data_IF_788288923587
#
_entry.id   IF_788288923587
#
_cell.length_a   1.000
_cell.length_b   1.000
_cell.length_c   1.000
_cell.angle_alpha   90.00
_cell.angle_beta   90.00
_cell.angle_gamma   90.00
#
_symmetry.space_group_name_H-M   'P 1'
#
loop_
_entity.id
_entity.type
_entity.pdbx_description
1 polymer ?
#
# COMPACT_ATOMS: atom_id res chain seq x y z
N UNK A 1 46.76 -51.10 -10.58
CA UNK A 1 45.70 -51.32 -11.87
C UNK A 1 44.40 -50.68 -11.46
N UNK A 2 43.42 -50.19 -12.18
CA UNK A 2 42.29 -49.94 -12.44
C UNK A 2 41.60 -49.45 -11.12
N UNK A 3 40.78 -48.68 -11.08
CA UNK A 3 39.10 -48.40 -10.33
C UNK A 3 37.84 -49.28 -10.67
N UNK A 4 37.39 -49.59 -10.06
CA UNK A 4 36.02 -49.59 -10.24
C UNK A 4 34.84 -49.68 -8.51
N UNK A 5 34.35 -48.54 -8.73
CA UNK A 5 33.06 -48.87 -7.16
C UNK A 5 32.14 -49.74 -7.64
N UNK A 6 31.73 -50.03 -6.55
CA UNK A 6 30.11 -50.58 -6.12
C UNK A 6 29.83 -50.06 -4.97
N UNK A 7 28.68 -49.67 -5.26
CA UNK A 7 27.90 -48.78 -3.92
C UNK A 7 27.13 -49.96 -3.10
N UNK A 8 26.76 -50.01 -1.78
CA UNK A 8 26.12 -50.72 -0.91
C UNK A 8 25.39 -49.37 -0.07
N UNK A 9 24.06 -49.23 -0.37
CA UNK A 9 23.10 -48.71 0.14
C UNK A 9 22.62 -48.28 1.80
N UNK A 10 22.77 -47.18 1.95
CA UNK A 10 22.24 -46.59 3.59
C UNK A 10 21.01 -45.83 3.10
N UNK A 11 20.25 -46.61 3.79
CA UNK A 11 18.45 -46.04 2.88
C UNK A 11 18.85 -43.91 3.70
N UNK A 12 18.72 -43.15 3.20
CA UNK A 12 18.12 -42.25 4.08
C UNK A 12 16.80 -41.96 3.98
N UNK A 13 16.42 -41.88 5.38
CA UNK A 13 15.07 -41.51 5.95
C UNK A 13 13.80 -41.15 5.05
N UNK A 14 13.21 -41.94 4.70
CA UNK A 14 12.05 -41.01 3.69
C UNK A 14 11.27 -40.06 4.58
N UNK A 15 10.87 -39.08 3.64
CA UNK A 15 10.56 -37.75 3.39
C UNK A 15 9.26 -38.11 4.64
N UNK A 16 8.88 -36.18 5.55
CA UNK A 16 7.76 -35.35 5.04
C UNK A 16 8.44 -34.42 5.31
N UNK A 17 9.12 -33.45 4.72
CA UNK A 17 8.68 -32.10 4.07
C UNK A 17 7.06 -31.57 4.81
N UNK A 18 7.52 -31.08 5.82
CA UNK A 18 5.98 -30.34 5.93
C UNK A 18 6.15 -29.49 5.69
N UNK A 19 5.66 -28.92 4.43
CA UNK A 19 5.37 -27.59 4.02
C UNK A 19 4.06 -27.16 4.42
N UNK A 20 4.47 -26.41 5.80
CA UNK A 20 3.62 -25.28 6.16
C UNK A 20 3.52 -24.21 4.96
N UNK A 21 2.67 -24.42 4.37
CA UNK A 21 2.43 -23.41 3.51
C UNK A 21 1.92 -22.32 5.00
N UNK A 22 2.91 -21.36 4.70
CA UNK A 22 2.64 -20.18 6.12
C UNK A 22 1.08 -19.88 5.31
N UNK A 23 0.25 -19.86 5.69
CA UNK A 23 -1.01 -19.12 4.87
C UNK A 23 -0.88 -17.62 4.90
N UNK A 24 -0.54 -17.11 4.16
CA UNK A 24 -0.08 -15.70 3.80
C UNK A 24 -1.74 -15.69 3.13
N UNK A 25 -2.54 -15.63 4.42
CA UNK A 25 -4.05 -14.95 3.67
C UNK A 25 -3.75 -14.15 2.62
N UNK A 26 -3.67 -14.70 1.39
CA UNK A 26 -3.73 -13.41 0.46
C UNK A 26 -5.43 -13.81 0.33
N UNK A 27 -5.95 -12.27 0.69
CA UNK A 27 -7.60 -12.24 0.46
C UNK A 27 -7.53 -12.72 -1.16
N UNK A 28 -8.60 -13.22 -1.24
CA UNK A 28 -8.58 -13.59 -3.01
C UNK A 28 -8.98 -11.98 -3.82
N UNK A 29 -7.48 -11.67 -3.80
CA UNK A 29 -7.93 -10.72 -4.86
C UNK A 29 -8.56 -10.38 -6.05
N UNK A 30 -9.60 -9.10 -6.47
CA UNK A 30 -10.62 -9.35 -7.54
C UNK A 30 -9.27 -10.06 -8.85
N UNK A 31 -10.06 -10.63 -9.62
CA UNK A 31 -9.33 -11.01 -10.77
C UNK A 31 -8.83 -10.19 -11.62
N UNK A 32 -9.11 -8.50 -11.06
CA UNK A 32 -8.44 -7.11 -11.96
C UNK A 32 -8.22 -6.32 -10.80
N UNK A 33 -7.80 -6.72 -9.80
CA UNK A 33 -6.73 -5.85 -8.83
C UNK A 33 -5.24 -6.34 -9.02
N UNK A 34 -5.03 -4.99 -9.77
CA UNK A 34 -3.64 -4.61 -10.58
C UNK A 34 -2.60 -4.20 -8.99
N UNK A 35 -3.00 -3.76 -8.41
CA UNK A 35 -2.23 -3.37 -7.30
C UNK A 35 -2.31 -3.67 -5.57
N UNK A 36 -2.32 -3.84 -4.49
CA UNK A 36 -2.17 -4.31 -3.23
C UNK A 36 -1.00 -3.75 -2.35
N UNK A 37 -1.12 -2.60 -1.51
CA UNK A 37 -0.21 -2.53 -0.64
C UNK A 37 -1.23 -2.79 0.69
N UNK A 38 -0.54 -3.88 2.10
CA UNK A 38 -0.99 -4.59 2.93
C UNK A 38 -0.17 -3.45 4.09
N UNK A 39 0.67 -2.84 3.98
CA UNK A 39 1.82 -2.19 4.85
C UNK A 39 1.98 -3.03 5.76
N UNK A 40 2.74 -4.42 5.59
CA UNK A 40 2.73 -5.70 6.67
C UNK A 40 4.16 -5.27 7.34
N UNK A 41 4.58 -3.63 8.07
CA UNK A 41 5.94 -3.69 7.79
C UNK A 41 6.93 -3.40 6.63
N UNK A 42 5.90 -3.58 5.53
CA UNK A 42 7.00 -3.05 4.65
C UNK A 42 6.21 -2.14 3.49
N UNK A 43 6.58 -1.78 2.35
CA UNK A 43 6.00 -1.20 1.34
C UNK A 43 6.09 -2.56 0.34
N UNK A 44 6.09 -3.42 0.75
CA UNK A 44 5.71 -4.25 -0.54
C UNK A 44 4.64 -4.63 -0.98
N UNK A 45 4.84 -4.57 -2.20
CA UNK A 45 3.59 -4.87 -3.32
C UNK A 45 3.23 -6.15 -3.54
N UNK A 46 2.03 -6.98 -3.23
CA UNK A 46 1.78 -8.21 -3.53
C UNK A 46 1.40 -8.84 -4.64
N UNK A 47 1.09 -8.03 -5.71
CA UNK A 47 0.18 -8.45 -6.95
C UNK A 47 1.54 -8.71 -8.14
N UNK A 48 2.05 -7.27 -8.52
CA UNK A 48 3.06 -7.53 -9.47
C UNK A 48 4.55 -6.99 -9.23
N UNK A 49 5.01 -6.73 -7.67
CA UNK A 49 5.74 -6.64 -7.10
C UNK A 49 6.55 -5.26 -7.53
N UNK A 50 5.73 -4.34 -7.90
CA UNK A 50 6.36 -2.93 -7.24
C UNK A 50 6.45 -2.14 -6.47
N UNK A 51 7.15 -2.50 -5.89
CA UNK A 51 7.18 -1.97 -3.83
C UNK A 51 7.57 -0.77 -3.76
N UNK A 52 6.74 -0.20 -3.45
CA UNK A 52 7.04 1.32 -2.80
C UNK A 52 8.52 1.90 -1.87
N UNK A 53 8.58 2.67 -1.78
CA UNK A 53 9.43 3.29 -1.24
C UNK A 53 9.44 4.43 -0.36
N UNK A 54 9.78 4.95 1.09
CA UNK A 54 9.26 5.65 1.75
C UNK A 54 10.65 6.77 1.79
N UNK A 55 9.83 7.72 1.47
CA UNK A 55 10.33 9.44 1.61
C UNK A 55 10.04 10.21 2.76
N UNK A 56 10.76 10.68 3.23
CA UNK A 56 10.87 11.71 4.40
C UNK A 56 10.72 10.83 5.74
N UNK A 57 10.56 9.06 5.94
CA UNK A 57 10.51 8.66 6.86
C UNK A 57 9.15 8.49 7.44
N UNK A 58 8.42 8.00 6.86
CA UNK A 58 6.38 7.65 6.95
C UNK A 58 6.99 6.52 8.35
N UNK A 59 6.14 6.23 9.12
CA UNK A 59 6.35 5.59 9.86
C UNK A 59 4.83 4.27 9.74
N UNK A 60 5.26 2.85 10.10
CA UNK A 60 4.54 1.77 10.21
C UNK A 60 3.58 2.70 11.57
N UNK A 61 2.01 2.09 11.07
CA UNK A 61 1.30 2.41 12.33
C UNK A 61 0.02 1.42 12.38
N UNK A 62 -1.04 1.26 13.28
CA UNK A 62 -1.66 0.71 13.69
C UNK A 62 -2.90 0.52 12.47
N UNK A 63 -3.36 -0.32 11.93
CA UNK A 63 -4.69 -0.32 10.94
C UNK A 63 -6.06 0.07 11.49
N UNK A 64 -6.94 0.14 11.50
CA UNK A 64 -8.70 0.53 11.84
C UNK A 64 -9.33 -0.98 13.11
N UNK A 65 -7.72 -2.11 13.10
CA UNK A 65 -8.08 -2.94 13.61
C UNK A 65 -7.06 -2.90 14.79
N UNK A 66 -6.64 -2.43 15.05
CA UNK A 66 -5.50 -2.14 15.75
C UNK A 66 -4.62 -2.95 16.21
N UNK A 67 -4.27 -3.85 14.55
CA UNK A 67 -2.92 -4.52 14.33
C UNK A 67 -1.93 -3.79 13.93
N UNK A 68 -0.28 -3.67 14.79
CA UNK A 68 0.80 -2.81 14.48
C UNK A 68 1.31 -2.93 13.09
N UNK A 69 2.01 -2.42 12.10
CA UNK A 69 2.34 -2.23 11.11
C UNK A 69 1.50 -2.89 10.03
N UNK A 70 0.16 -2.02 9.56
CA UNK A 70 -0.55 -2.41 8.74
C UNK A 70 -0.91 -1.24 8.00
N UNK A 71 -0.52 0.00 8.24
CA UNK A 71 -1.14 1.49 8.13
C UNK A 71 0.33 2.16 8.03
N UNK A 72 -0.15 3.28 7.51
CA UNK A 72 1.20 4.29 7.36
C UNK A 72 0.70 5.50 7.82
N UNK A 73 1.85 6.19 8.54
CA UNK A 73 1.27 7.65 9.62
C UNK A 73 2.17 8.77 8.54
N UNK A 74 1.96 9.67 8.26
CA UNK A 74 2.82 10.98 8.31
C UNK A 74 2.17 11.59 8.92
N UNK A 75 2.98 12.41 9.71
CA UNK A 75 2.98 13.82 10.49
C UNK A 75 3.16 15.36 10.13
N UNK A 76 3.88 15.09 9.30
CA UNK A 76 4.05 16.62 8.58
C UNK A 76 5.01 17.33 8.75
N UNK A 77 6.12 16.61 9.44
CA UNK A 77 6.98 16.95 10.24
C UNK A 77 8.50 17.43 8.74
N UNK A 78 8.44 16.69 7.99
CA UNK A 78 8.92 16.76 6.88
C UNK A 78 7.85 16.34 5.27
N UNK A 79 8.36 16.35 4.16
CA UNK A 79 8.25 15.86 2.74
C UNK A 79 7.98 14.35 3.17
N UNK A 80 6.74 13.85 3.79
CA UNK A 80 6.59 12.24 3.55
C UNK A 80 5.93 12.03 2.36
N UNK A 81 6.35 10.94 1.71
CA UNK A 81 5.34 10.04 0.79
C UNK A 81 5.90 8.80 0.92
N UNK A 82 5.01 7.86 0.25
CA UNK A 82 5.30 7.10 -0.39
C UNK A 82 5.79 6.65 -2.41
N UNK A 83 6.83 6.47 -2.78
CA UNK A 83 6.90 6.77 -3.90
C UNK A 83 6.76 5.30 -4.33
N UNK A 84 6.27 4.99 -5.75
CA UNK A 84 6.00 3.89 -6.20
C UNK A 84 6.27 4.00 -7.69
N UNK A 85 7.35 2.94 -8.50
CA UNK A 85 7.62 2.90 -9.11
C UNK A 85 6.45 2.56 -10.50
N UNK A 86 6.52 3.61 -11.42
CA UNK A 86 5.61 3.66 -12.97
C UNK A 86 3.80 4.06 -12.51
N UNK A 87 4.25 4.94 -11.40
CA UNK A 87 2.95 5.08 -11.11
C UNK A 87 1.92 3.98 -10.19
N UNK A 88 2.60 2.61 -10.12
CA UNK A 88 1.49 2.16 -9.36
C UNK A 88 0.40 0.99 -10.61
N UNK A 89 0.69 1.29 -11.23
CA UNK A 89 -0.32 0.92 -12.29
C UNK A 89 -1.67 1.79 -12.51
N UNK A 90 -1.53 3.03 -12.24
CA UNK A 90 -2.11 4.02 -12.78
C UNK A 90 -1.97 4.68 -13.97
N UNK A 91 -0.49 4.41 -14.02
CA UNK A 91 -0.01 5.83 -15.50
C UNK A 91 -0.84 4.96 -16.97
N UNK A 92 -1.26 5.82 -17.46
CA UNK A 92 -2.42 5.87 -18.79
C UNK A 92 -3.40 4.68 -18.34
N UNK A 93 -4.06 4.60 -17.26
CA UNK A 93 -5.49 3.91 -16.89
C UNK A 93 -6.32 4.80 -16.86
N UNK A 94 -7.47 4.38 -17.73
CA UNK A 94 -8.25 5.20 -18.22
C UNK A 94 -9.41 4.85 -17.10
N UNK A 95 -10.19 3.92 -16.73
CA UNK A 95 -10.63 3.73 -15.73
C UNK A 95 -10.19 2.57 -14.91
N UNK A 96 -10.42 2.80 -13.19
CA UNK A 96 -10.18 1.92 -12.67
C UNK A 96 -11.15 2.40 -10.62
N UNK A 97 -10.93 1.56 -9.59
CA UNK A 97 -10.93 1.98 -8.51
C UNK A 97 -9.84 1.84 -7.86
N UNK A 98 -10.09 2.98 -6.79
CA UNK A 98 -8.88 2.79 -5.88
C UNK A 98 -10.20 3.01 -4.18
N UNK A 99 -9.21 1.41 -3.43
CA UNK A 99 -10.19 1.53 -1.97
C UNK A 99 -9.16 1.61 -1.19
N UNK A 100 -9.33 2.16 0.12
CA UNK A 100 -8.29 2.51 0.92
C UNK A 100 -9.05 2.71 2.16
N UNK A 101 -8.43 2.70 3.21
CA UNK A 101 -8.47 3.66 4.62
C UNK A 101 -8.04 5.11 4.80
N UNK A 102 -8.09 5.59 5.37
CA UNK A 102 -7.79 6.57 6.07
C UNK A 102 -8.32 7.16 7.31
N UNK A 103 -7.27 7.75 8.02
CA UNK A 103 -7.32 8.55 10.00
C UNK A 103 -6.80 9.90 9.56
N UNK A 104 -7.68 10.82 9.48
CA UNK A 104 -6.76 12.10 9.96
C UNK A 104 -7.19 12.62 11.13
N UNK A 105 -5.76 12.98 11.67
CA UNK A 105 -5.32 13.04 13.19
C UNK A 105 -4.76 14.57 13.23
N UNK A 106 -5.35 15.77 14.28
CA UNK A 106 -4.59 16.84 14.21
C UNK A 106 -5.14 17.28 13.41
N UNK A 107 -5.17 18.78 13.27
CA UNK A 107 -5.01 19.81 12.06
C UNK A 107 -4.72 19.48 11.13
N UNK A 108 -5.07 19.73 9.58
CA UNK A 108 -4.95 19.42 8.51
C UNK A 108 -4.51 20.83 7.65
N UNK A 109 -3.79 20.98 7.43
CA UNK A 109 -3.36 22.06 6.52
C UNK A 109 -4.46 22.14 5.48
N UNK A 110 -4.84 23.22 4.92
CA UNK A 110 -5.48 23.63 3.64
C UNK A 110 -5.28 23.17 2.47
N UNK A 111 -5.78 23.15 1.58
CA UNK A 111 -5.47 22.30 0.39
C UNK A 111 -6.56 23.10 -0.66
N UNK A 112 -6.32 22.97 -1.94
CA UNK A 112 -7.18 23.50 -3.25
C UNK A 112 -8.61 23.79 -2.77
N UNK A 113 -9.55 24.05 -3.33
CA UNK A 113 -11.14 24.21 -3.56
C UNK A 113 -11.46 24.03 -1.90
N UNK A 114 -11.25 25.21 -1.00
CA UNK A 114 -11.47 25.07 0.15
C UNK A 114 -11.26 23.70 1.04
N UNK A 115 -10.72 22.50 0.48
CA UNK A 115 -10.36 21.38 1.35
C UNK A 115 -9.31 21.63 2.71
N UNK A 116 -9.04 20.33 2.74
CA UNK A 116 -8.55 20.57 4.30
C UNK A 116 -7.84 18.96 4.16
N UNK A 117 -6.41 18.53 3.90
CA UNK A 117 -5.77 17.09 4.48
C UNK A 117 -6.96 16.09 3.02
N UNK A 118 -6.71 16.75 1.88
CA UNK A 118 -6.82 15.60 0.83
C UNK A 118 -6.17 14.35 0.49
N UNK A 119 -7.27 13.25 0.60
CA UNK A 119 -6.56 11.75 0.54
C UNK A 119 -6.18 11.68 -1.39
N UNK A 120 -7.19 12.15 -1.98
CA UNK A 120 -7.11 12.30 -3.14
C UNK A 120 -6.50 13.37 -3.89
N UNK A 121 -5.56 13.49 -4.76
CA UNK A 121 -5.00 14.77 -5.02
C UNK A 121 -4.58 15.39 -6.50
N UNK A 122 -4.08 16.36 -6.84
CA UNK A 122 -3.66 17.17 -8.15
C UNK A 122 -2.85 16.27 -8.35
N UNK A 123 -2.52 16.32 -10.00
CA UNK A 123 -1.42 15.71 -10.40
C UNK A 123 -0.57 17.00 -11.04
N UNK A 124 1.10 16.53 -10.33
CA UNK A 124 1.86 17.79 -10.98
C UNK A 124 2.19 18.06 -12.15
N UNK A 125 1.50 17.90 -13.14
CA UNK A 125 1.76 18.16 -14.72
C UNK A 125 0.65 19.20 -14.95
N UNK A 126 -0.51 19.34 -13.94
CA UNK A 126 -0.68 20.62 -13.95
C UNK A 126 -2.54 20.35 -14.46
N UNK A 127 -2.58 18.70 -15.06
CA UNK A 127 -3.78 18.09 -15.33
C UNK A 127 -4.52 17.42 -13.96
N UNK A 128 -5.63 17.89 -14.03
CA UNK A 128 -5.90 17.76 -12.77
C UNK A 128 -6.81 16.07 -12.46
N UNK A 129 -6.35 15.74 -11.22
CA UNK A 129 -7.58 14.53 -10.42
C UNK A 129 -8.87 15.35 -10.50
N UNK A 130 -9.79 14.55 -11.12
CA UNK A 130 -10.85 14.95 -11.44
C UNK A 130 -11.93 14.90 -9.97
N UNK A 131 -10.87 14.39 -9.11
CA UNK A 131 -11.72 13.56 -8.01
C UNK A 131 -11.03 14.11 -6.78
N UNK A 132 -11.27 15.14 -5.91
CA UNK A 132 -10.76 15.67 -4.23
C UNK A 132 -11.47 14.99 -3.54
N UNK A 133 -10.82 13.99 -2.83
CA UNK A 133 -11.74 14.01 -1.33
C UNK A 133 -10.76 14.27 -0.28
N UNK A 134 -11.90 14.97 0.78
CA UNK A 134 -11.01 16.00 1.52
C UNK A 134 -11.64 16.15 2.65
N UNK A 135 -11.38 17.02 3.36
CA UNK A 135 -11.96 17.63 4.69
C UNK A 135 -13.09 18.87 4.31
N UNK A 136 -14.19 19.46 4.76
CA UNK A 136 -14.77 21.07 4.64
C UNK A 136 -14.01 21.98 5.49
N UNK A 137 -12.74 21.61 6.46
CA UNK A 137 -12.29 21.70 7.29
C UNK A 137 -11.15 21.50 8.01
N UNK A 138 -10.29 22.45 8.66
CA UNK A 138 -8.90 21.74 8.82
C UNK A 138 -8.96 20.80 10.48
N UNK A 139 -10.46 20.62 11.25
CA UNK A 139 -10.13 20.10 12.37
C UNK A 139 -11.02 18.81 12.23
N UNK A 140 -10.65 17.54 11.95
CA UNK A 140 -10.89 16.29 11.39
C UNK A 140 -11.96 15.91 13.08
N UNK A 141 -12.28 16.35 13.83
CA UNK A 141 -12.98 16.78 15.03
C UNK A 141 -14.94 16.97 14.74
N UNK A 142 -14.71 17.89 13.67
CA UNK A 142 -15.70 18.91 13.32
C UNK A 142 -15.60 18.95 12.20
N UNK A 143 -14.67 18.74 11.21
CA UNK A 143 -15.47 18.55 9.84
C UNK A 143 -15.96 17.58 9.14
N UNK A 144 -16.71 17.71 8.23
CA UNK A 144 -17.16 16.14 6.87
C UNK A 144 -16.73 16.02 6.19
N UNK A 145 -16.13 14.70 5.74
CA UNK A 145 -16.02 14.57 4.39
C UNK A 145 -16.59 15.17 3.36
N UNK A 146 -15.83 15.57 2.30
CA UNK A 146 -16.17 16.09 1.12
C UNK A 146 -15.91 15.30 -0.03
N UNK A 147 -16.52 15.25 -1.13
CA UNK A 147 -16.08 14.69 -2.39
C UNK A 147 -16.65 16.04 -3.70
N UNK A 148 -15.22 16.22 -4.24
CA UNK A 148 -15.65 17.63 -5.53
C UNK A 148 -15.83 16.51 -6.56
N UNK A 149 -16.49 15.63 -7.27
CA UNK A 149 -16.43 15.51 -8.20
C UNK A 149 -16.44 16.87 -9.33
N UNK A 150 -16.10 16.38 -10.57
CA UNK A 150 -16.41 17.16 -12.01
C UNK A 150 -17.86 18.26 -11.83
N UNK A 151 -17.70 19.25 -12.44
CA UNK A 151 -18.66 20.05 -13.05
C UNK A 151 -18.75 20.24 -14.16
#
# INVERSE_FOLDING_TARGET
>A
MARLARRILIMKSQAALLLIALGSTHFAAHADLIRHWPFDGSFEELVEGDDGSGVGTPAFAEDRGSAPGKAISFDGGSQQYVEVPGGGGLDGLNTGTISFFIKWTGFQDAACCNSSGDATARQSNGQFSNHVIGLNGPDPATAVLTWQPYS
#
